data_IF_504045303281
#
_entry.id   IF_504045303281
#
_cell.length_a   1.000
_cell.length_b   1.000
_cell.length_c   1.000
_cell.angle_alpha   90.00
_cell.angle_beta   90.00
_cell.angle_gamma   90.00
#
_symmetry.space_group_name_H-M   'P 1'
#
loop_
_entity.id
_entity.type
_entity.pdbx_description
1 polymer ?
#
# COMPACT_ATOMS: atom_id res chain seq x y z
N UNK A 1 8.49 29.97 9.67
CA UNK A 1 8.53 29.22 10.25
C UNK A 1 8.61 28.79 10.47
N UNK A 2 8.50 29.98 9.86
CA UNK A 2 8.86 29.11 9.96
C UNK A 2 8.54 28.68 10.24
N UNK A 3 8.63 29.28 9.62
CA UNK A 3 8.61 28.23 9.67
C UNK A 3 8.07 28.14 9.44
N UNK A 4 8.66 28.25 9.53
CA UNK A 4 8.41 27.37 9.70
C UNK A 4 8.13 26.50 9.78
N UNK A 5 8.20 27.68 9.43
CA UNK A 5 8.32 26.98 9.97
C UNK A 5 7.16 26.44 9.77
N UNK A 6 7.41 26.68 9.15
CA UNK A 6 6.93 26.38 9.45
C UNK A 6 6.59 25.67 9.32
N UNK A 7 6.49 26.46 8.82
CA UNK A 7 6.90 25.17 8.78
C UNK A 7 6.47 24.33 9.31
N UNK A 8 6.44 24.78 9.01
CA UNK A 8 6.83 23.74 9.52
C UNK A 8 5.94 23.10 10.02
N UNK A 9 5.91 23.10 9.62
CA UNK A 9 5.90 22.43 9.58
C UNK A 9 5.36 21.48 9.42
N UNK A 10 5.38 22.01 9.34
CA UNK A 10 5.17 21.10 9.44
C UNK A 10 4.90 20.60 9.28
N UNK A 11 5.35 20.09 9.05
CA UNK A 11 5.53 19.49 9.14
C UNK A 11 5.33 18.88 9.07
N UNK A 12 5.53 18.38 9.02
CA UNK A 12 5.95 17.81 8.93
C UNK A 12 5.47 17.04 9.06
N UNK A 13 5.21 16.91 9.09
CA UNK A 13 5.43 15.97 8.90
C UNK A 13 4.69 15.68 8.62
N UNK A 14 4.43 15.52 8.34
CA UNK A 14 4.51 15.30 8.36
C UNK A 14 4.73 14.35 7.40
N UNK A 15 5.05 14.80 7.40
CA UNK A 15 5.49 14.37 7.22
C UNK A 15 5.81 13.96 6.77
N UNK A 16 5.76 13.94 7.32
CA UNK A 16 5.71 12.77 7.45
C UNK A 16 5.53 12.23 6.93
N UNK A 17 5.22 12.70 6.61
CA UNK A 17 4.99 11.23 6.33
C UNK A 17 4.72 11.14 4.41
N UNK A 18 5.80 10.84 4.24
CA UNK A 18 5.39 10.58 2.52
C UNK A 18 4.92 9.43 2.57
N UNK A 19 3.94 8.84 2.24
CA UNK A 19 3.55 7.83 2.14
C UNK A 19 3.90 7.71 0.36
N UNK A 20 4.66 6.24 0.18
CA UNK A 20 5.10 6.10 -0.70
C UNK A 20 4.19 4.61 -1.54
N UNK A 21 3.51 5.49 -2.24
CA UNK A 21 2.23 4.13 -2.71
C UNK A 21 2.45 3.91 -4.25
N UNK A 22 2.30 2.93 -4.20
CA UNK A 22 2.62 1.74 -5.70
C UNK A 22 1.19 1.31 -6.24
N UNK A 23 0.95 1.57 -7.14
CA UNK A 23 -0.51 0.87 -8.03
C UNK A 23 0.00 -0.52 -8.70
N UNK A 24 -0.34 -1.44 -8.37
CA UNK A 24 0.10 -2.66 -9.46
C UNK A 24 -0.87 -3.28 -9.61
N UNK A 25 -1.09 -4.26 -11.01
CA UNK A 25 -2.44 -4.81 -11.28
C UNK A 25 -1.21 -5.68 -12.32
N UNK A 26 -0.56 -6.94 -11.20
CA UNK A 26 -0.15 -8.03 -11.44
C UNK A 26 -1.00 -9.40 -12.29
N UNK A 27 -0.49 -9.77 -13.01
CA UNK A 27 -1.18 -11.12 -13.83
C UNK A 27 -0.90 -12.04 -13.69
N UNK A 28 0.70 -12.40 -13.32
CA UNK A 28 0.90 -13.71 -12.97
C UNK A 28 1.74 -13.88 -11.57
N UNK A 29 1.77 -15.36 -10.90
CA UNK A 29 2.49 -15.09 -9.63
C UNK A 29 3.90 -15.08 -9.91
N UNK A 30 4.74 -14.67 -10.95
CA UNK A 30 5.75 -14.17 -10.77
C UNK A 30 6.17 -12.31 -10.49
N UNK A 31 4.76 -12.28 -10.89
CA UNK A 31 4.92 -10.34 -10.59
C UNK A 31 5.53 -10.70 -8.96
N UNK A 32 4.85 -11.50 -7.92
CA UNK A 32 4.82 -11.50 -6.99
C UNK A 32 6.14 -10.97 -6.38
N UNK A 33 7.68 -11.11 -6.47
CA UNK A 33 8.39 -11.08 -6.02
C UNK A 33 8.89 -9.55 -6.22
N UNK A 34 8.56 -8.72 -7.23
CA UNK A 34 8.72 -7.38 -7.41
C UNK A 34 7.60 -6.17 -6.20
N UNK A 35 6.61 -7.09 -6.18
CA UNK A 35 5.37 -6.44 -5.35
C UNK A 35 6.14 -6.30 -3.59
N UNK A 36 6.74 -7.66 -3.71
CA UNK A 36 7.22 -7.86 -2.11
C UNK A 36 8.64 -6.98 -2.04
N UNK A 37 9.37 -6.52 -3.08
CA UNK A 37 10.23 -5.51 -3.26
C UNK A 37 9.71 -4.11 -2.89
N UNK A 38 8.55 -3.56 -3.16
CA UNK A 38 8.16 -2.42 -3.25
C UNK A 38 7.90 -2.63 -1.32
N UNK A 39 7.22 -3.49 -1.03
CA UNK A 39 7.14 -3.64 0.33
C UNK A 39 8.41 -3.78 1.23
N UNK A 40 9.57 -3.97 0.64
CA UNK A 40 10.93 -4.63 1.46
C UNK A 40 11.64 -2.91 1.55
N UNK A 41 10.75 -2.31 0.33
CA UNK A 41 11.48 -0.78 0.05
C UNK A 41 10.54 -0.13 0.79
N UNK A 42 9.87 0.09 1.47
CA UNK A 42 8.90 0.44 2.63
C UNK A 42 7.51 1.03 1.77
N UNK A 43 7.41 0.73 0.78
CA UNK A 43 6.51 1.08 -0.06
C UNK A 43 4.99 0.44 0.61
N UNK A 44 3.99 1.48 0.44
CA UNK A 44 2.76 0.30 0.13
C UNK A 44 2.02 0.28 -0.92
N UNK A 45 1.24 -0.57 -1.11
CA UNK A 45 1.16 -1.35 -2.71
C UNK A 45 -0.30 -1.28 -2.21
N UNK A 46 -0.86 -0.89 -3.30
CA UNK A 46 -2.78 -0.31 -3.67
C UNK A 46 -2.71 -2.10 -4.31
N UNK A 47 -2.78 -3.15 -4.84
CA UNK A 47 -3.07 -4.27 -5.22
C UNK A 47 -4.57 -4.28 -6.11
N UNK A 48 -4.67 -4.12 -7.24
CA UNK A 48 -5.62 -4.65 -7.71
C UNK A 48 -5.80 -5.55 -8.75
N UNK A 49 -6.52 -6.64 -8.47
CA UNK A 49 -6.77 -8.00 -8.75
C UNK A 49 -7.59 -8.25 -10.14
N UNK A 50 -8.08 -7.24 -10.51
CA UNK A 50 -9.32 -7.32 -11.67
C UNK A 50 -9.11 -7.99 -12.70
N UNK A 51 -7.69 -7.64 -13.19
CA UNK A 51 -7.33 -8.89 -14.11
C UNK A 51 -6.68 -9.87 -13.96
N UNK A 52 -6.34 -10.59 -12.91
CA UNK A 52 -5.66 -11.32 -11.98
C UNK A 52 -6.63 -13.11 -12.03
N UNK A 53 -6.26 -13.97 -12.91
CA UNK A 53 -7.02 -15.02 -12.57
C UNK A 53 -7.30 -15.28 -10.72
N UNK A 54 -8.05 -15.72 -10.82
CA UNK A 54 -9.00 -16.44 -9.39
C UNK A 54 -7.44 -17.29 -8.48
N UNK A 55 -7.08 -18.18 -9.15
CA UNK A 55 -5.70 -19.11 -8.64
C UNK A 55 -4.65 -18.14 -8.69
N UNK A 56 -4.54 -17.19 -9.43
CA UNK A 56 -3.17 -16.62 -9.10
C UNK A 56 -3.16 -15.58 -8.27
N UNK A 57 -4.52 -15.04 -8.27
CA UNK A 57 -5.06 -13.98 -6.92
C UNK A 57 -4.91 -14.44 -6.21
N UNK A 58 -5.10 -15.31 -5.40
CA UNK A 58 -5.12 -16.34 -4.02
C UNK A 58 -4.06 -16.36 -3.72
N UNK A 59 -3.05 -17.12 -5.04
CA UNK A 59 -1.59 -17.30 -4.30
C UNK A 59 -0.74 -15.84 -4.30
N UNK A 60 -1.02 -14.96 -4.86
CA UNK A 60 -0.57 -13.46 -4.36
C UNK A 60 -0.68 -13.29 -3.32
N UNK A 61 -2.16 -13.09 -2.69
CA UNK A 61 -2.55 -12.55 -1.62
C UNK A 61 -2.28 -13.16 -0.48
N UNK A 62 -1.67 -14.84 -0.20
CA UNK A 62 -0.93 -15.47 0.40
C UNK A 62 0.55 -14.86 0.73
N UNK A 63 0.94 -15.04 -0.48
CA UNK A 63 2.64 -15.19 -0.06
C UNK A 63 2.77 -13.70 0.16
N UNK A 64 2.05 -12.39 -0.29
CA UNK A 64 2.10 -11.01 0.15
C UNK A 64 1.54 -10.83 1.40
N UNK A 65 0.40 -11.20 2.24
CA UNK A 65 0.40 -11.32 3.22
C UNK A 65 1.72 -12.14 3.93
N UNK A 66 1.73 -12.87 3.85
CA UNK A 66 3.29 -13.45 4.52
C UNK A 66 4.49 -12.41 4.43
N UNK A 67 4.92 -11.71 3.25
CA UNK A 67 5.58 -10.90 3.17
C UNK A 67 4.92 -9.82 4.02
N UNK A 68 4.03 -9.15 4.43
CA UNK A 68 3.13 -8.05 5.56
C UNK A 68 3.33 -8.50 6.83
N UNK A 69 3.17 -9.79 7.01
CA UNK A 69 3.63 -10.35 8.15
C UNK A 69 4.82 -9.54 8.61
N UNK A 70 5.72 -10.68 7.67
CA UNK A 70 6.82 -10.60 8.42
C UNK A 70 7.52 -9.31 8.50
N UNK A 71 7.41 -8.27 7.74
CA UNK A 71 7.78 -6.49 7.96
C UNK A 71 6.82 -6.09 9.06
N UNK A 72 5.86 -6.96 10.34
CA UNK A 72 4.68 -6.01 10.66
C UNK A 72 3.47 -5.03 10.00
N UNK A 73 3.95 -5.38 8.93
CA UNK A 73 2.77 -4.38 8.23
C UNK A 73 1.47 -5.44 7.94
N UNK A 74 0.58 -4.69 7.02
CA UNK A 74 -0.73 -5.81 7.40
C UNK A 74 -1.41 -5.18 5.86
N UNK A 75 -2.45 -6.28 5.34
CA UNK A 75 -3.24 -6.30 4.46
C UNK A 75 -4.61 -6.64 4.50
N UNK A 76 -4.82 -5.22 3.64
CA UNK A 76 -6.46 -5.08 4.05
C UNK A 76 -7.52 -5.13 2.42
N UNK A 77 -8.60 -5.77 2.59
CA UNK A 77 -9.39 -5.56 1.36
C UNK A 77 -10.12 -4.14 1.19
N UNK A 78 -10.23 -3.52 0.34
CA UNK A 78 -11.05 -2.32 0.43
C UNK A 78 -12.05 -2.00 -0.49
N UNK A 79 -11.92 -3.31 -1.78
CA UNK A 79 -12.73 -3.20 -2.59
C UNK A 79 -12.65 -4.69 -3.21
N UNK A 80 -13.88 -4.86 -3.97
CA UNK A 80 -14.31 -6.09 -4.49
C UNK A 80 -12.67 -7.30 -5.35
N UNK A 81 -12.05 -6.51 -5.82
CA UNK A 81 -10.70 -7.09 -6.29
C UNK A 81 -9.11 -6.00 -5.98
N UNK A 82 -9.31 -5.56 -5.09
CA UNK A 82 -8.49 -4.40 -4.59
C UNK A 82 -7.98 -4.54 -2.99
N UNK A 83 -6.52 -4.54 -2.60
CA UNK A 83 -6.49 -4.52 -1.61
C UNK A 83 -5.42 -3.32 -1.41
N UNK A 84 -4.89 -3.36 -0.15
CA UNK A 84 -3.87 -2.36 0.65
C UNK A 84 -3.13 -3.01 1.34
N UNK A 85 -1.73 -2.63 1.07
CA UNK A 85 -0.73 -3.75 2.18
C UNK A 85 0.51 -2.26 2.39
N UNK A 86 0.47 -2.52 3.34
CA UNK A 86 1.52 -1.35 4.09
C UNK A 86 2.85 -2.37 4.60
N UNK A 87 3.54 -1.70 4.16
CA UNK A 87 4.84 -2.22 4.56
C UNK A 87 5.41 -2.42 6.39
N UNK A 88 4.57 -1.48 7.19
CA UNK A 88 5.23 -1.79 8.18
C UNK A 88 3.98 -1.12 9.70
N UNK A 89 4.23 -1.53 10.42
CA UNK A 89 2.93 -1.30 11.57
C UNK A 89 2.75 0.09 11.95
N UNK A 90 1.87 0.80 11.21
CA UNK A 90 1.29 2.37 11.39
C UNK A 90 0.32 2.12 10.90
N UNK A 91 -0.17 2.89 11.98
CA UNK A 91 -2.23 2.64 11.50
C UNK A 91 -2.71 4.27 10.46
N UNK A 92 -2.19 4.05 9.29
CA UNK A 92 -2.09 4.75 8.69
C UNK A 92 -3.19 4.83 7.50
N UNK A 93 -3.90 3.55 7.92
CA UNK A 93 -5.05 2.82 6.47
C UNK A 93 -6.68 3.86 6.32
N UNK A 94 -6.73 3.74 7.89
CA UNK A 94 -7.58 5.25 7.19
C UNK A 94 -7.35 6.57 6.25
N UNK A 95 -6.61 7.03 6.65
CA UNK A 95 -6.09 8.34 5.75
C UNK A 95 -5.71 7.82 4.92
N UNK A 96 -4.91 6.93 4.24
CA UNK A 96 -4.71 6.47 3.08
C UNK A 96 -5.69 5.65 2.12
N UNK A 97 -7.22 5.57 2.48
CA UNK A 97 -8.18 4.90 2.41
C UNK A 97 -9.22 6.36 1.56
N UNK A 98 -9.10 7.35 2.83
CA UNK A 98 -9.68 8.59 2.83
C UNK A 98 -9.20 9.48 1.17
N UNK A 99 -7.72 9.26 1.34
CA UNK A 99 -6.82 9.43 -0.14
C UNK A 99 -7.24 9.64 -1.32
N UNK A 100 -7.30 7.62 -1.07
CA UNK A 100 -7.38 7.12 -2.66
C UNK A 100 -8.59 7.48 -2.85
N UNK A 101 -9.94 7.72 -1.92
CA UNK A 101 -11.55 8.05 -2.17
C UNK A 101 -11.14 9.15 -2.63
N UNK A 102 -10.12 10.28 -2.51
CA UNK A 102 -10.43 11.86 -2.88
C UNK A 102 -9.85 11.84 -4.20
N UNK A 103 -8.83 11.08 -4.68
CA UNK A 103 -8.05 10.81 -5.97
C UNK A 103 -9.10 9.88 -7.06
N UNK A 104 -10.23 8.86 -6.42
CA UNK A 104 -10.24 8.35 -7.73
C UNK A 104 -10.41 7.26 -7.57
N UNK A 105 -8.58 6.99 -6.87
CA UNK A 105 -7.88 5.35 -7.24
C UNK A 105 -8.92 4.46 -6.80
N UNK A 106 -9.38 4.17 -5.95
CA UNK A 106 -10.08 3.20 -5.66
C UNK A 106 -11.81 3.00 -5.56
N UNK A 107 -12.03 2.64 -6.10
CA UNK A 107 -13.89 2.58 -6.14
C UNK A 107 -14.49 1.45 -5.92
#
# INVERSE_FOLDING_TARGET
VPAEERRNKVVNIHATTQLKVVLVKPERFENASEIADHLKEKRTVVLNLESTNKDVARRLIDFLSGVAYAGEGKIKKVAANTYIITPYSVDIMGDLIDELENNGLYL
#
